data_IF_532038263694
#
_entry.id   IF_532038263694
#
_cell.length_a   1.000
_cell.length_b   1.000
_cell.length_c   1.000
_cell.angle_alpha   90.00
_cell.angle_beta   90.00
_cell.angle_gamma   90.00
#
_symmetry.space_group_name_H-M   'P 1'
#
loop_
_entity.id
_entity.type
_entity.pdbx_description
1 polymer ?
#
# COMPACT_ATOMS: atom_id res chain seq x y z
N UNK A 1 -13.09 16.51 -4.92
CA UNK A 1 -12.44 14.84 -4.92
C UNK A 1 -12.26 14.34 -3.57
N UNK A 2 -13.12 13.66 -2.88
CA UNK A 2 -12.76 12.73 -1.67
C UNK A 2 -11.52 12.76 -0.92
N UNK A 3 -11.38 12.56 0.01
CA UNK A 3 -9.80 12.08 0.66
C UNK A 3 -9.47 10.90 -0.13
N UNK A 4 -10.29 9.68 0.25
CA UNK A 4 -9.96 7.76 -0.15
C UNK A 4 -9.90 8.20 -1.70
N UNK A 5 -10.25 9.23 -2.45
CA UNK A 5 -10.16 8.88 -4.33
C UNK A 5 -8.42 9.73 -4.55
N UNK A 6 -8.11 10.62 -3.26
CA UNK A 6 -7.29 11.10 -3.54
C UNK A 6 -6.13 9.90 -3.22
N UNK A 7 -6.01 9.39 -2.62
CA UNK A 7 -5.36 8.25 -1.83
C UNK A 7 -5.20 7.21 -2.75
N UNK A 8 -5.72 6.82 -3.51
CA UNK A 8 -6.74 5.63 -4.16
C UNK A 8 -5.70 5.95 -5.35
N UNK A 9 -5.36 7.03 -5.70
CA UNK A 9 -5.06 7.51 -7.43
C UNK A 9 -3.38 7.79 -6.61
N UNK A 10 -2.95 8.67 -5.94
CA UNK A 10 -1.73 8.18 -5.49
C UNK A 10 -1.23 7.07 -5.33
N UNK A 11 -1.61 6.23 -4.75
CA UNK A 11 -1.38 4.73 -4.68
C UNK A 11 -1.03 4.03 -5.94
N UNK A 12 -2.05 4.57 -6.74
CA UNK A 12 -2.35 3.74 -8.00
C UNK A 12 -0.64 4.51 -9.11
N UNK A 13 -0.33 5.48 -9.09
CA UNK A 13 0.63 6.15 -9.54
C UNK A 13 1.57 5.65 -8.86
N UNK A 14 1.78 5.83 -7.19
CA UNK A 14 3.06 4.85 -7.09
C UNK A 14 3.49 3.75 -7.65
N UNK A 15 2.45 2.56 -7.62
CA UNK A 15 2.74 1.28 -7.85
C UNK A 15 2.66 1.26 -9.68
N UNK A 16 2.31 1.52 -10.45
CA UNK A 16 2.27 1.70 -11.63
C UNK A 16 4.10 2.19 -12.35
N UNK A 17 4.85 2.99 -11.48
CA UNK A 17 5.99 3.79 -11.26
C UNK A 17 6.94 2.18 -10.50
N UNK A 18 6.57 1.40 -9.61
CA UNK A 18 7.83 0.57 -8.59
C UNK A 18 6.91 -0.84 -8.88
N UNK A 19 5.92 -0.79 -9.93
CA UNK A 19 5.31 -2.12 -10.19
C UNK A 19 4.94 -3.05 -9.25
N UNK A 20 5.60 -3.44 -8.33
CA UNK A 20 4.74 -4.13 -6.78
C UNK A 20 5.39 -3.48 -5.57
N UNK A 21 4.77 -3.09 -4.53
CA UNK A 21 5.47 -2.84 -3.13
C UNK A 21 4.19 -3.61 -1.96
N UNK A 22 5.35 -3.53 -1.11
CA UNK A 22 4.32 -4.12 0.32
C UNK A 22 3.59 -3.05 1.01
N UNK A 23 2.49 -3.00 1.36
CA UNK A 23 1.94 -2.36 2.63
C UNK A 23 2.54 -1.16 3.19
N UNK A 24 3.81 -1.76 3.60
CA UNK A 24 4.44 -0.92 4.68
C UNK A 24 5.26 -0.26 3.63
N UNK A 25 5.41 -0.40 2.43
CA UNK A 25 6.41 0.48 1.46
C UNK A 25 5.30 1.73 1.27
N UNK A 26 4.30 1.03 0.67
CA UNK A 26 2.74 1.93 -0.02
C UNK A 26 2.77 3.27 1.08
N UNK A 27 2.41 2.39 2.81
CA UNK A 27 2.24 3.63 3.84
C UNK A 27 3.80 4.39 4.01
N UNK A 28 4.35 4.38 3.95
CA UNK A 28 5.30 4.95 3.91
C UNK A 28 5.90 6.03 2.94
N UNK A 29 5.20 5.75 1.78
CA UNK A 29 5.08 6.74 0.46
C UNK A 29 4.34 7.89 0.69
N UNK A 30 2.69 6.78 1.12
CA UNK A 30 1.80 8.15 1.36
C UNK A 30 1.56 8.92 2.70
N UNK A 31 2.80 8.57 3.75
CA UNK A 31 2.84 9.23 4.75
C UNK A 31 4.07 10.75 4.71
N UNK A 32 4.55 9.93 3.69
CA UNK A 32 5.47 11.01 2.66
C UNK A 32 4.64 12.51 2.15
N UNK A 33 3.73 11.57 1.58
CA UNK A 33 3.39 12.70 0.93
C UNK A 33 1.78 13.74 1.20
N UNK A 34 1.54 13.47 2.18
CA UNK A 34 0.38 13.49 2.82
C UNK A 34 0.72 14.20 4.03
N UNK A 35 -0.08 15.59 4.50
CA UNK A 35 0.43 15.72 5.77
C UNK A 35 -0.53 15.67 7.09
N UNK A 36 -1.26 14.72 6.96
CA UNK A 36 -1.99 13.92 7.60
C UNK A 36 -2.17 12.55 7.87
N UNK A 37 -1.19 11.87 6.36
CA UNK A 37 -1.26 10.76 6.73
C UNK A 37 -2.38 9.32 6.32
N UNK A 38 -2.22 8.22 6.54
CA UNK A 38 -2.75 7.42 6.71
C UNK A 38 -2.58 6.34 7.70
N UNK A 39 -3.21 5.34 8.22
CA UNK A 39 -2.80 3.96 9.11
C UNK A 39 -2.47 2.87 8.06
N UNK A 40 -1.90 1.55 8.80
CA UNK A 40 -1.65 0.58 7.90
C UNK A 40 -3.17 0.18 7.48
N UNK A 41 -4.22 -0.16 8.18
CA UNK A 41 -5.10 -0.58 8.42
C UNK A 41 -6.44 0.27 7.08
N UNK A 42 -5.93 1.55 6.97
CA UNK A 42 -6.86 2.38 6.19
C UNK A 42 -6.21 2.12 4.78
N UNK A 43 -4.46 2.34 4.48
CA UNK A 43 -3.67 1.27 3.28
C UNK A 43 -4.90 0.40 2.88
N UNK A 44 -3.92 -0.56 3.82
CA UNK A 44 -4.98 -2.37 3.30
C UNK A 44 -6.46 -2.03 3.40
N UNK A 45 -7.54 -1.80 3.49
CA UNK A 45 -8.80 -1.35 3.54
C UNK A 45 -8.36 -0.85 2.32
N UNK A 46 -8.14 0.40 1.90
CA UNK A 46 -8.00 0.89 0.24
C UNK A 46 -7.23 -0.04 -0.76
N UNK A 47 -6.56 -0.66 -0.36
CA UNK A 47 -5.80 -1.50 -1.29
C UNK A 47 -7.05 -2.92 -1.76
N UNK A 48 -7.41 -3.12 -0.90
CA UNK A 48 -8.46 -4.56 -0.72
C UNK A 48 -9.51 -4.07 -1.56
N UNK A 49 -9.99 -3.20 -1.20
CA UNK A 49 -11.32 -2.61 -1.86
C UNK A 49 -11.81 -1.76 -3.42
N UNK A 50 -10.63 -1.75 -3.99
CA UNK A 50 -10.30 -1.08 -5.29
C UNK A 50 -9.77 -2.43 -5.85
N UNK A 51 -10.43 -2.51 -6.78
CA UNK A 51 -10.05 -3.75 -8.32
C UNK A 51 -9.35 -3.32 -8.98
N UNK A 52 -8.02 -2.19 -8.84
CA UNK A 52 -7.25 -1.63 -9.77
C UNK A 52 -5.80 -2.55 -8.98
N UNK A 53 -6.10 -2.87 -8.12
CA UNK A 53 -4.69 -2.92 -6.86
C UNK A 53 -5.30 -4.70 -6.85
N UNK A 54 -4.41 -5.85 -7.02
CA UNK A 54 -4.21 -6.73 -7.05
C UNK A 54 -2.84 -7.29 -5.71
N UNK A 55 -3.47 -8.32 -4.99
CA UNK A 55 -2.95 -8.91 -3.59
C UNK A 55 -1.95 -10.13 -4.44
N UNK A 56 -0.63 -9.96 -4.40
CA UNK A 56 0.66 -11.07 -5.04
C UNK A 56 0.83 -11.89 -4.06
N UNK A 57 0.85 -11.12 -2.76
CA UNK A 57 1.07 -12.24 -1.72
C UNK A 57 1.90 -11.76 -0.47
N UNK A 58 2.81 -12.28 0.46
CA UNK A 58 3.31 -11.79 1.57
C UNK A 58 4.71 -11.73 1.33
N UNK A 59 5.23 -10.61 2.19
CA UNK A 59 6.62 -10.28 2.31
C UNK A 59 6.87 -10.66 3.91
N UNK A 60 7.42 -11.38 4.39
CA UNK A 60 7.39 -12.27 5.21
C UNK A 60 9.01 -11.62 5.90
N UNK A 61 9.40 -11.40 6.96
CA UNK A 61 10.44 -10.49 7.37
C UNK A 61 10.46 -10.70 9.40
N UNK A 62 11.61 -9.97 9.47
CA UNK A 62 12.11 -10.09 11.13
C UNK A 62 12.13 -8.52 11.09
N UNK A 63 11.63 -7.67 12.06
CA UNK A 63 11.79 -6.41 12.86
C UNK A 63 12.95 -6.50 13.36
N UNK A 64 13.52 -5.37 13.66
CA UNK A 64 14.52 -5.10 14.38
C UNK A 64 14.52 -5.39 16.08
N UNK A 65 13.19 -5.48 16.37
CA UNK A 65 12.92 -6.10 17.25
C UNK A 65 12.74 -7.50 17.74
N UNK A 66 13.07 -8.48 16.48
CA UNK A 66 12.86 -9.81 16.70
C UNK A 66 11.18 -10.82 15.88
N UNK A 67 10.44 -9.39 16.25
CA UNK A 67 9.10 -9.97 15.55
C UNK A 67 8.93 -10.40 14.24
N UNK A 68 8.49 -11.38 13.87
CA UNK A 68 8.07 -11.93 12.76
C UNK A 68 6.83 -11.12 12.16
N UNK A 69 6.90 -10.51 11.03
CA UNK A 69 6.16 -9.31 10.34
C UNK A 69 6.29 -10.27 8.75
N UNK A 70 4.69 -10.04 8.75
CA UNK A 70 3.87 -10.55 7.46
C UNK A 70 3.06 -9.49 6.89
N UNK A 71 3.82 -9.02 6.01
CA UNK A 71 2.99 -7.93 5.23
C UNK A 71 2.57 -7.90 3.51
N UNK A 72 1.30 -7.51 2.97
CA UNK A 72 0.87 -8.00 1.99
C UNK A 72 1.34 -7.45 0.89
N UNK A 73 1.94 -8.26 -0.07
CA UNK A 73 2.42 -7.19 -1.38
C UNK A 73 1.48 -6.95 -2.70
N UNK A 74 1.56 -6.07 -2.75
CA UNK A 74 0.40 -5.22 -3.93
C UNK A 74 1.12 -4.88 -5.47
N UNK A 75 0.40 -5.05 -6.56
CA UNK A 75 0.24 -4.52 -7.43
C UNK A 75 -0.76 -3.96 -8.43
N UNK A 76 -0.27 -3.42 -9.42
CA UNK A 76 -1.80 -2.50 -10.49
C UNK A 76 -2.03 -4.25 -10.88
N UNK A 77 -3.59 -4.65 -10.76
CA UNK A 77 -4.38 -5.12 -11.98
C UNK A 77 -3.79 -5.38 -13.56
N UNK A 78 -3.10 -6.36 -14.02
CA UNK A 78 -3.31 -6.44 -15.31
C UNK A 78 -4.59 -6.60 -15.79
N UNK A 79 -5.26 -5.56 -16.76
CA UNK A 79 -5.93 -5.86 -17.52
C UNK A 79 -6.13 -6.63 -18.26
#
# INVERSE_FOLDING_TARGET
MSRTARLRNEIAVYLSVHGSCNTSQILEHVNRRFRWGATMNQVGNVLARDRRFQKLGFDEGTTMAGFRERVCVWAIAAN
#
